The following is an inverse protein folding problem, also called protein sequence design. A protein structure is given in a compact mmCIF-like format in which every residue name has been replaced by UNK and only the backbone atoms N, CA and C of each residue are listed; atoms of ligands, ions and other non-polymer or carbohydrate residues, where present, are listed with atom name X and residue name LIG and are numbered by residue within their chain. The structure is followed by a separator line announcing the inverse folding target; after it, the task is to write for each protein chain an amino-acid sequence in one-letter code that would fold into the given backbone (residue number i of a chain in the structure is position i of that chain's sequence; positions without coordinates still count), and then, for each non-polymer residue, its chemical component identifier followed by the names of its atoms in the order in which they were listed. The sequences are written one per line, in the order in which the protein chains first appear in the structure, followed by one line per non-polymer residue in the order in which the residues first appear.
data_IF_870159286476
#
_entry.id   IF_870159286476
#
_cell.length_a   1.000
_cell.length_b   1.000
_cell.length_c   1.000
_cell.angle_alpha   90.00
_cell.angle_beta   90.00
_cell.angle_gamma   90.00
#
_symmetry.space_group_name_H-M   'P 1'
#
loop_
_entity.id
_entity.type
_entity.pdbx_description
1 polymer ?
#
# COMPACT_ATOMS: atom_id res chain seq x y z
N UNK A 1 71.99 -13.42 -31.20
CA UNK A 1 71.42 -13.66 -30.86
C UNK A 1 70.34 -13.10 -29.05
N UNK A 2 69.44 -13.33 -29.49
CA UNK A 2 68.04 -13.18 -28.07
C UNK A 2 68.28 -11.51 -27.41
N UNK A 3 67.18 -11.08 -27.71
CA UNK A 3 66.71 -9.84 -26.65
C UNK A 3 65.35 -9.69 -27.07
N UNK A 4 64.10 -10.93 -26.72
CA UNK A 4 63.10 -10.67 -26.00
C UNK A 4 61.97 -9.78 -26.25
N UNK A 5 60.65 -10.11 -27.24
CA UNK A 5 60.03 -8.99 -26.82
C UNK A 5 59.08 -9.49 -25.60
N UNK A 6 58.55 -7.73 -25.49
CA UNK A 6 57.63 -8.04 -24.37
C UNK A 6 56.62 -7.86 -24.80
N UNK A 7 55.36 -8.69 -25.39
CA UNK A 7 54.12 -8.17 -25.33
C UNK A 7 53.29 -8.02 -23.99
N UNK A 8 52.97 -6.90 -23.89
CA UNK A 8 52.19 -6.79 -22.63
C UNK A 8 50.52 -6.87 -23.28
N UNK A 9 49.94 -8.13 -23.33
CA UNK A 9 48.77 -8.07 -22.78
C UNK A 9 47.96 -7.33 -22.23
N UNK A 10 47.50 -6.60 -21.71
CA UNK A 10 46.75 -5.56 -20.76
C UNK A 10 45.08 -6.49 -21.11
N UNK A 11 44.98 -7.27 -20.18
CA UNK A 11 43.98 -8.32 -20.10
C UNK A 11 42.83 -6.76 -19.43
N UNK A 12 42.26 -5.94 -19.87
CA UNK A 12 40.78 -5.06 -19.42
C UNK A 12 40.20 -6.27 -18.83
N UNK A 13 40.08 -6.87 -17.80
CA UNK A 13 39.00 -7.29 -17.24
C UNK A 13 37.92 -6.09 -16.83
N UNK A 14 37.15 -5.58 -17.28
CA UNK A 14 36.19 -4.83 -17.39
C UNK A 14 35.43 -5.83 -16.40
N UNK A 15 35.27 -6.18 -15.09
CA UNK A 15 34.23 -7.35 -14.53
C UNK A 15 32.98 -6.25 -14.30
N UNK A 16 32.40 -6.73 -15.81
CA UNK A 16 30.68 -6.10 -15.12
C UNK A 16 30.44 -6.50 -14.13
N UNK A 17 30.52 -5.49 -12.53
CA UNK A 17 30.26 -5.76 -11.09
C UNK A 17 28.83 -5.29 -11.15
N UNK A 18 27.87 -6.22 -11.96
CA UNK A 18 26.53 -6.77 -11.47
C UNK A 18 26.37 -5.97 -10.46
N UNK A 19 25.63 -4.59 -10.22
CA UNK A 19 25.16 -3.60 -9.15
C UNK A 19 24.46 -4.62 -7.79
N UNK A 20 24.60 -5.28 -7.33
CA UNK A 20 23.55 -6.20 -6.76
C UNK A 20 22.46 -5.52 -6.19
N UNK A 21 20.98 -6.00 -7.17
CA UNK A 21 19.79 -4.72 -6.26
C UNK A 21 19.77 -4.63 -4.92
N UNK A 22 19.91 -2.92 -4.75
CA UNK A 22 20.06 -2.86 -3.48
C UNK A 22 18.37 -3.27 -2.77
N UNK A 23 18.61 -4.01 -1.47
CA UNK A 23 17.49 -4.10 -0.69
C UNK A 23 16.73 -2.95 -0.58
N UNK A 24 15.13 -3.62 -1.54
CA UNK A 24 14.17 -2.02 -0.96
C UNK A 24 13.04 -3.24 -0.50
N UNK A 25 11.54 -1.92 0.03
CA UNK A 25 11.03 -2.61 0.41
C UNK A 25 9.48 -1.83 -0.14
N UNK A 26 8.43 -2.99 -0.49
CA UNK A 26 7.33 -2.08 -0.96
C UNK A 26 6.20 -2.39 -0.19
N UNK A 27 5.60 -1.01 0.45
CA UNK A 27 4.11 -0.80 1.35
C UNK A 27 3.43 -1.02 0.99
N UNK A 28 2.48 -1.78 1.17
CA UNK A 28 0.96 -2.46 1.04
C UNK A 28 0.04 -1.56 2.40
N UNK A 29 -0.42 -0.82 1.90
CA UNK A 29 -1.20 -0.22 3.41
C UNK A 29 -3.16 -0.79 3.17
N UNK A 30 -3.39 -1.28 3.73
CA UNK A 30 -5.37 -1.36 4.36
C UNK A 30 -5.68 -0.71 5.53
N UNK A 31 -6.75 -0.30 5.07
CA UNK A 31 -8.01 0.45 6.20
C UNK A 31 -8.57 -0.57 5.93
N UNK A 32 -9.52 -0.32 7.09
CA UNK A 32 -10.33 -1.02 7.85
C UNK A 32 -11.68 -1.14 7.28
N UNK A 33 -12.70 -2.42 7.33
CA UNK A 33 -13.96 -2.11 7.16
C UNK A 33 -15.08 -1.08 7.95
N UNK A 34 -15.90 -0.67 7.43
CA UNK A 34 -17.55 -0.15 8.17
C UNK A 34 -18.10 -1.44 8.85
N UNK A 35 -18.51 -1.07 9.87
CA UNK A 35 -19.28 -2.20 10.76
C UNK A 35 -20.67 -2.73 10.31
N UNK A 36 -21.37 -3.63 10.66
CA UNK A 36 -22.63 -4.02 9.88
C UNK A 36 -23.87 -2.99 10.34
N UNK A 37 -23.53 -2.72 11.58
CA UNK A 37 -24.87 -1.78 11.70
C UNK A 37 -24.99 -0.15 11.77
N UNK A 38 -24.00 0.08 10.57
CA UNK A 38 -23.79 1.41 10.11
C UNK A 38 -23.96 1.12 8.77
N UNK A 39 -23.29 0.38 8.17
CA UNK A 39 -23.90 -0.17 6.74
C UNK A 39 -24.81 -0.79 6.51
N UNK A 40 -25.77 -1.07 7.39
CA UNK A 40 -27.33 -1.05 7.17
C UNK A 40 -28.13 -0.37 7.29
N UNK A 41 -27.99 0.66 7.62
CA UNK A 41 -28.61 2.23 8.01
C UNK A 41 -28.17 2.84 6.62
N UNK A 42 -27.46 2.19 5.47
CA UNK A 42 -27.32 3.19 4.26
C UNK A 42 -28.75 2.90 3.46
N UNK A 43 -28.85 3.34 2.62
CA UNK A 43 -30.09 3.00 1.10
C UNK A 43 -29.16 1.64 0.68
N UNK A 44 -30.51 0.96 0.92
CA UNK A 44 -30.07 -0.18 -0.32
C UNK A 44 -29.00 0.24 -1.64
N UNK A 45 -27.93 -0.57 -2.05
CA UNK A 45 -27.27 0.00 -2.95
C UNK A 45 -26.55 0.65 -2.90
N UNK A 46 -26.18 1.35 -2.07
CA UNK A 46 -25.21 2.51 -1.19
C UNK A 46 -24.13 1.84 -0.10
N UNK A 47 -24.15 0.79 0.42
CA UNK A 47 -23.50 0.06 0.94
C UNK A 47 -21.97 -0.05 0.26
N UNK A 48 -20.73 0.35 1.23
CA UNK A 48 -19.31 0.51 1.02
C UNK A 48 -19.34 -1.01 0.70
N UNK A 49 -18.97 -1.68 2.03
CA UNK A 49 -18.30 -2.59 2.64
C UNK A 49 -19.40 -4.08 3.21
N UNK A 50 -20.01 -4.36 2.04
CA UNK A 50 -21.03 -5.61 2.23
C UNK A 50 -20.10 -6.65 2.38
N UNK A 51 -18.91 -6.66 2.41
CA UNK A 51 -17.62 -7.95 2.55
C UNK A 51 -16.89 -6.91 3.54
N UNK A 52 -16.16 -7.60 4.28
CA UNK A 52 -15.13 -6.93 4.92
C UNK A 52 -14.07 -7.52 4.62
N UNK A 53 -13.55 -8.29 3.88
CA UNK A 53 -12.51 -8.70 2.98
C UNK A 53 -12.27 -7.59 1.45
N UNK A 54 -12.62 -6.85 1.50
CA UNK A 54 -12.87 -6.24 -0.12
C UNK A 54 -11.28 -5.77 0.25
N UNK A 55 -10.54 -5.31 0.84
CA UNK A 55 -9.48 -4.25 1.15
C UNK A 55 -8.49 -5.28 0.94
N UNK A 56 -8.91 -6.42 1.78
CA UNK A 56 -7.49 -7.29 2.10
C UNK A 56 -7.71 -8.63 0.93
N UNK A 57 -8.59 -8.82 0.49
CA UNK A 57 -8.29 -9.40 -0.98
C UNK A 57 -8.03 -9.28 -1.90
N UNK A 58 -8.17 -7.64 -2.22
CA UNK A 58 -7.24 -7.09 -3.42
C UNK A 58 -5.89 -6.71 -2.79
N UNK A 59 -5.77 -6.49 -2.16
CA UNK A 59 -4.26 -6.27 -1.35
C UNK A 59 -3.56 -7.78 -2.06
N UNK A 60 -3.86 -9.01 -0.88
CA UNK A 60 -3.18 -9.79 -1.17
C UNK A 60 -3.11 -10.19 -2.51
N UNK A 61 -4.00 -9.93 -3.41
CA UNK A 61 -3.86 -10.65 -5.01
C UNK A 61 -2.80 -9.22 -5.37
N UNK A 62 -2.96 -8.52 -5.05
CA UNK A 62 -1.91 -7.26 -5.70
C UNK A 62 -0.09 -7.50 -4.92
N UNK A 63 -0.09 -8.00 -3.95
CA UNK A 63 1.22 -8.53 -3.03
C UNK A 63 1.28 -9.59 -4.11
N UNK A 64 0.64 -10.85 -4.45
CA UNK A 64 0.85 -11.48 -5.47
C UNK A 64 1.72 -11.40 -6.82
N UNK A 65 1.11 -10.34 -7.17
CA UNK A 65 1.74 -9.54 -8.50
C UNK A 65 2.78 -8.83 -8.63
N UNK A 66 3.35 -8.21 -7.35
CA UNK A 66 4.50 -7.55 -7.19
C UNK A 66 5.60 -8.91 -6.71
N UNK A 67 5.37 -9.68 -6.07
CA UNK A 67 6.11 -10.84 -5.92
C UNK A 67 6.88 -11.38 -7.00
N UNK A 68 6.48 -10.98 -7.93
CA UNK A 68 6.64 -11.92 -9.55
C UNK A 68 6.98 -10.68 -10.41
N UNK A 69 7.04 -9.53 -10.29
CA UNK A 69 7.49 -8.32 -11.21
C UNK A 69 8.67 -7.39 -10.21
N UNK A 70 9.05 -7.64 -9.15
CA UNK A 70 9.55 -6.74 -8.16
C UNK A 70 10.98 -7.34 -8.38
N UNK A 71 12.06 -6.18 -8.15
CA UNK A 71 13.32 -6.82 -8.47
C UNK A 71 13.41 -8.03 -7.18
N UNK A 72 14.69 -8.77 -7.60
CA UNK A 72 15.29 -10.00 -6.16
C UNK A 72 15.63 -8.36 -5.60
N UNK A 73 15.25 -9.55 -4.14
CA UNK A 73 15.69 -8.57 -2.45
C UNK A 73 14.91 -7.82 -2.44
N UNK A 74 13.55 -7.17 -3.26
CA UNK A 74 12.34 -6.31 -2.72
C UNK A 74 11.49 -7.22 -1.52
N UNK A 75 11.68 -6.68 -0.25
CA UNK A 75 10.40 -6.99 0.76
C UNK A 75 9.27 -6.55 0.62
N UNK A 76 8.13 -7.50 0.97
CA UNK A 76 6.71 -7.00 0.65
C UNK A 76 6.19 -7.14 2.43
N UNK A 77 5.85 -5.83 2.57
CA UNK A 77 5.29 -5.57 3.92
C UNK A 77 3.98 -5.18 3.80
N UNK A 78 2.88 -5.63 4.27
CA UNK A 78 1.76 -5.31 4.87
C UNK A 78 1.62 -4.81 6.02
N UNK A 79 0.57 -3.33 6.02
CA UNK A 79 0.33 -2.66 7.12
C UNK A 79 -0.69 -2.57 7.26
N UNK A 80 -2.02 -3.12 8.13
CA UNK A 80 -3.22 -3.07 8.50
C UNK A 80 -3.57 -2.61 9.07
N UNK A 81 -4.70 -1.81 8.97
CA UNK A 81 -5.42 -1.20 10.18
C UNK A 81 -6.08 -2.19 11.36
N UNK A 82 -5.66 -2.13 12.41
CA UNK A 82 -6.33 -3.08 12.67
C UNK A 82 -7.75 -3.55 13.50
N UNK A 83 -8.15 -1.79 14.11
CA UNK A 83 -9.23 -2.02 15.31
C UNK A 83 -10.29 -1.82 13.88
N UNK A 84 -10.22 -1.63 12.98
CA UNK A 84 -11.47 -2.17 11.94
C UNK A 84 -12.42 -3.30 11.78
N UNK A 85 -10.77 -4.19 11.55
CA UNK A 85 -11.16 -5.80 11.75
C UNK A 85 -11.52 -6.02 13.07
N UNK A 86 -11.04 -5.60 14.42
CA UNK A 86 -11.33 -6.18 15.55
C UNK A 86 -13.08 -5.87 15.62
N UNK A 87 -13.62 -4.45 15.44
CA UNK A 87 -14.71 -3.99 15.66
C UNK A 87 -15.79 -4.86 15.17
N UNK A 88 -15.58 -5.18 13.40
CA UNK A 88 -16.96 -5.62 11.88
C UNK A 88 -16.45 -7.35 12.63
N UNK A 89 -15.47 -7.51 13.12
CA UNK A 89 -15.53 -9.13 13.69
C UNK A 89 -16.02 -9.29 15.03
N UNK A 90 -16.32 -8.41 15.93
CA UNK A 90 -16.54 -9.01 16.89
C UNK A 90 -18.55 -9.29 16.62
N UNK A 91 -19.00 -7.65 15.77
CA UNK A 91 -20.49 -7.94 15.10
C UNK A 91 -20.90 -8.88 14.25
N UNK A 92 -19.79 -9.62 13.29
CA UNK A 92 -20.30 -10.82 12.41
C UNK A 92 -19.86 -12.26 13.11
N UNK A 93 -19.28 -12.27 14.32
CA UNK A 93 -19.16 -13.43 14.99
C UNK A 93 -17.79 -13.76 14.50
N UNK A 94 -16.90 -13.59 13.90
CA UNK A 94 -15.75 -14.13 13.00
C UNK A 94 -14.58 -13.66 13.10
N UNK A 95 -13.70 -14.73 13.03
CA UNK A 95 -12.37 -14.21 13.73
C UNK A 95 -11.58 -13.32 12.31
N UNK A 96 -11.93 -12.05 11.92
CA UNK A 96 -11.16 -11.30 10.90
C UNK A 96 -9.85 -11.05 11.39
N UNK A 97 -9.47 -11.11 12.47
CA UNK A 97 -7.88 -11.05 12.87
C UNK A 97 -7.41 -11.97 12.16
N UNK A 98 -7.79 -13.46 13.04
CA UNK A 98 -7.00 -14.74 12.31
C UNK A 98 -6.97 -14.43 10.84
N UNK A 99 -7.95 -14.43 10.01
CA UNK A 99 -8.16 -14.81 9.10
C UNK A 99 -6.75 -13.95 8.02
N UNK A 100 -7.44 -12.10 8.75
CA UNK A 100 -5.67 -11.65 8.07
C UNK A 100 -4.71 -12.57 8.25
N UNK A 101 -3.91 -13.04 9.92
CA UNK A 101 -2.73 -13.58 10.05
C UNK A 101 -2.68 -14.81 9.10
N UNK A 102 -3.86 -15.92 8.40
CA UNK A 102 -3.58 -16.71 7.48
C UNK A 102 -2.97 -16.21 6.18
N UNK A 103 -3.00 -15.05 6.19
CA UNK A 103 -2.73 -14.30 5.23
C UNK A 103 -0.91 -14.62 4.99
N UNK A 104 -0.27 -14.08 5.41
CA UNK A 104 1.50 -14.38 5.66
C UNK A 104 1.54 -15.67 6.11
N UNK A 105 0.60 -16.74 6.50
CA UNK A 105 0.52 -18.16 6.71
C UNK A 105 1.08 -18.85 5.31
N UNK A 106 0.06 -18.39 4.69
CA UNK A 106 -0.08 -19.05 2.98
C UNK A 106 1.02 -18.35 2.28
N UNK A 107 1.17 -17.26 2.69
CA UNK A 107 2.29 -16.62 1.19
C UNK A 107 3.50 -15.74 2.55
N UNK A 108 4.37 -16.56 2.43
CA UNK A 108 5.32 -16.46 3.79
C UNK A 108 6.41 -15.30 3.48
N UNK A 109 6.22 -14.91 2.00
CA UNK A 109 7.02 -13.82 1.72
C UNK A 109 6.43 -12.24 2.44
N UNK A 110 5.25 -12.39 2.67
CA UNK A 110 4.83 -11.43 3.09
C UNK A 110 5.10 -10.82 4.38
N UNK A 111 5.71 -9.78 4.86
CA UNK A 111 5.69 -8.86 6.27
C UNK A 111 4.40 -8.63 6.70
N UNK A 112 3.58 -9.12 7.43
CA UNK A 112 2.10 -8.63 8.11
C UNK A 112 3.03 -7.14 9.30
N UNK A 113 2.31 -6.20 9.20
CA UNK A 113 2.50 -5.40 10.15
C UNK A 113 0.80 -5.08 10.54
N UNK A 114 0.28 -4.99 12.24
CA UNK A 114 -0.54 -4.22 12.54
C UNK A 114 -0.04 -2.55 12.65
N UNK A 115 -1.52 -1.87 12.39
CA UNK A 115 -0.76 -0.29 13.19
C UNK A 115 -2.38 0.29 13.23
N UNK A 116 -2.63 0.90 14.39
CA UNK A 116 -3.87 1.62 14.74
C UNK A 116 -3.98 3.05 14.77
N UNK A 117 -2.58 3.73 14.47
CA UNK A 117 -3.04 5.28 14.53
C UNK A 117 -2.11 5.86 13.00
N UNK A 118 -2.01 7.01 12.75
CA UNK A 118 -1.34 7.66 11.91
C UNK A 118 0.33 7.56 12.32
N UNK A 119 -0.08 7.76 13.49
CA UNK A 119 1.79 8.47 13.96
C UNK A 119 2.54 6.66 13.85
N UNK A 120 1.78 5.59 14.27
CA UNK A 120 2.26 4.78 14.17
C UNK A 120 2.98 3.93 12.41
N UNK A 121 1.63 4.75 11.52
CA UNK A 121 2.18 4.11 9.98
C UNK A 121 3.32 4.84 9.83
N UNK A 122 3.33 6.20 9.88
CA UNK A 122 4.41 7.50 9.63
C UNK A 122 5.55 6.90 10.67
N UNK A 123 5.63 6.38 11.25
CA UNK A 123 7.03 6.05 12.18
C UNK A 123 7.28 4.50 11.53
N UNK A 124 6.17 3.75 11.16
CA UNK A 124 6.93 2.96 9.66
C UNK A 124 7.37 2.86 8.66
N UNK A 125 6.93 4.12 7.85
CA UNK A 125 7.64 4.80 7.07
C UNK A 125 8.56 5.40 6.80
N UNK A 126 8.99 5.99 8.16
CA UNK A 126 10.03 6.90 8.10
C UNK A 126 10.86 5.52 8.67
N UNK A 127 11.10 4.82 9.19
CA UNK A 127 12.07 4.01 10.11
C UNK A 127 11.99 2.33 9.39
N UNK A 128 11.28 1.96 9.38
CA UNK A 128 11.13 0.53 8.90
C UNK A 128 11.99 -0.29 9.40
N UNK A 129 12.30 -1.27 8.69
CA UNK A 129 13.83 -1.90 9.12
C UNK A 129 15.25 -1.53 8.64
N UNK A 130 14.70 -0.02 8.74
CA UNK A 130 16.21 0.81 8.14
C UNK A 130 15.89 1.24 6.82
N UNK A 131 15.43 2.90 6.88
CA UNK A 131 15.37 3.41 5.67
C UNK A 131 16.91 3.67 5.22
N UNK A 132 17.69 4.19 6.17
CA UNK A 132 19.29 4.08 5.10
C UNK A 132 19.43 3.48 4.21
N UNK A 133 19.35 2.08 4.54
CA UNK A 133 19.89 1.72 3.84
C UNK A 133 18.91 0.68 2.85
N UNK A 134 17.38 0.43 3.23
CA UNK A 134 16.19 0.04 3.15
C UNK A 134 15.14 1.08 2.51
N UNK A 135 15.25 1.52 1.39
CA UNK A 135 14.02 2.61 0.58
C UNK A 135 12.67 1.70 0.11
N UNK A 136 11.99 2.69 0.23
CA UNK A 136 10.33 2.23 -0.15
C UNK A 136 10.24 2.48 -1.59
N UNK A 137 10.15 1.44 -2.22
CA UNK A 137 10.76 0.97 -3.78
C UNK A 137 8.98 0.95 -4.95
N UNK A 138 8.12 0.90 -3.46
CA UNK A 138 6.97 1.12 -3.82
C UNK A 138 5.69 1.16 -2.26
N UNK A 139 4.81 1.61 -2.87
CA UNK A 139 3.80 1.89 -1.53
C UNK A 139 2.03 2.24 -2.26
N UNK A 140 1.45 1.18 -2.00
CA UNK A 140 -0.05 0.82 -2.32
C UNK A 140 -1.30 1.19 -1.09
N UNK A 141 -1.91 2.06 -1.14
CA UNK A 141 -2.67 2.17 -0.17
C UNK A 141 -4.49 1.48 -0.72
N UNK A 142 -5.21 0.62 0.28
CA UNK A 142 -6.22 -0.31 -0.08
C UNK A 142 -7.34 0.59 0.97
N UNK A 143 -8.13 1.09 1.23
CA UNK A 143 -9.29 1.73 1.73
C UNK A 143 -10.05 2.59 1.55
N UNK A 144 -10.71 3.34 2.34
CA UNK A 144 -11.64 4.32 2.23
C UNK A 144 -10.67 5.68 2.06
N UNK A 145 -11.35 6.32 1.37
CA UNK A 145 -10.63 7.60 1.16
C UNK A 145 -11.57 9.17 0.86
N UNK A 146 -11.56 10.13 0.94
CA UNK A 146 -12.02 11.19 0.35
C UNK A 146 -10.79 12.37 -0.42
N UNK A 147 -11.28 13.00 -0.61
CA UNK A 147 -9.82 14.16 -1.54
C UNK A 147 -8.67 14.23 -0.73
N UNK A 148 -8.74 14.65 0.36
CA UNK A 148 -7.89 15.12 1.76
C UNK A 148 -7.15 14.23 2.30
N UNK A 149 -7.68 12.70 2.95
CA UNK A 149 -7.14 11.98 3.92
C UNK A 149 -7.30 10.43 2.88
N UNK A 150 -6.41 9.56 3.52
CA UNK A 150 -6.54 8.23 3.87
C UNK A 150 -7.61 7.99 5.06
N UNK A 151 -8.35 7.46 4.65
CA UNK A 151 -9.37 6.92 5.98
C UNK A 151 -8.80 5.45 6.59
N UNK A 152 -8.31 5.29 7.57
CA UNK A 152 -7.62 4.19 8.02
C UNK A 152 -9.02 3.34 8.42
N UNK A 153 -9.95 3.91 8.51
CA UNK A 153 -11.93 3.50 9.16
C UNK A 153 -12.75 4.02 8.16
N UNK A 154 -13.72 3.89 7.96
CA UNK A 154 -14.62 4.77 7.93
C UNK A 154 -16.03 4.24 8.37
N UNK A 155 -17.20 4.22 8.75
CA UNK A 155 -18.30 4.02 9.50
C UNK A 155 -18.21 2.91 10.21
N UNK A 156 -16.71 2.56 11.09
CA UNK A 156 -16.59 1.65 11.78
C UNK A 156 -17.12 1.58 13.37
N UNK A 157 -16.51 3.35 13.56
CA UNK A 157 -16.71 3.30 15.08
C UNK A 157 -17.99 4.83 15.18
N UNK A 158 -17.80 5.18 14.38
CA UNK A 158 -18.81 6.13 14.24
C UNK A 158 -19.85 6.24 12.79
N UNK A 159 -21.06 6.53 12.46
CA UNK A 159 -21.49 6.25 11.63
C UNK A 159 -21.27 7.11 10.29
N UNK A 160 -20.85 7.13 9.29
CA UNK A 160 -20.54 8.04 7.85
C UNK A 160 -19.06 8.95 8.12
N UNK A 161 -18.62 8.55 8.94
CA UNK A 161 -16.94 9.22 9.42
C UNK A 161 -16.26 8.22 9.83
N UNK A 162 -14.62 8.82 9.46
CA UNK A 162 -13.66 8.12 9.94
C UNK A 162 -12.81 9.00 11.25
N UNK A 163 -12.42 7.93 12.35
CA UNK A 163 -11.85 8.13 13.55
C UNK A 163 -10.46 8.00 13.60
N UNK A 164 -9.76 7.52 12.48
CA UNK A 164 -8.43 6.99 12.09
C UNK A 164 -7.88 6.90 10.87
N UNK A 165 -7.48 8.36 10.51
CA UNK A 165 -7.26 8.86 9.08
C UNK A 165 -5.58 9.69 9.02
N UNK A 166 -5.12 9.61 7.75
CA UNK A 166 -3.77 10.12 7.27
C UNK A 166 -4.40 11.94 6.79
N UNK A 167 -4.03 12.55 7.20
CA UNK A 167 -4.24 13.71 6.36
C UNK A 167 -3.52 14.69 6.01
N UNK A 168 -3.55 14.80 4.40
CA UNK A 168 -2.04 15.32 3.91
C UNK A 168 -2.00 16.47 4.30
N UNK A 169 -2.03 16.78 5.16
CA UNK A 169 -1.62 18.11 6.36
C UNK A 169 -0.76 17.63 7.19
N UNK A 170 -0.44 16.08 7.33
CA UNK A 170 0.53 15.17 8.18
C UNK A 170 1.56 14.79 6.92
N UNK A 171 0.90 14.69 6.30
CA UNK A 171 2.43 13.90 5.24
C UNK A 171 3.69 15.17 5.20
N UNK A 172 3.97 15.83 5.60
CA UNK A 172 5.24 16.87 6.14
C UNK A 172 5.56 16.08 7.54
N UNK A 173 5.72 14.96 8.34
CA UNK A 173 5.35 14.11 8.76
C UNK A 173 6.98 12.81 8.45
N UNK A 174 6.31 12.71 7.14
CA UNK A 174 6.64 11.84 6.12
C UNK A 174 7.82 12.03 5.93
N UNK A 175 9.11 11.32 5.95
CA UNK A 175 10.29 11.55 5.33
C UNK A 175 10.45 10.88 3.70
N UNK A 176 10.26 12.20 3.24
CA UNK A 176 10.80 11.86 1.55
C UNK A 176 11.70 11.04 1.23
N UNK A 177 12.71 11.41 2.58
CA UNK A 177 14.41 10.29 2.45
C UNK A 177 14.39 8.92 2.54
N UNK A 178 12.91 8.71 2.76
CA UNK A 178 12.31 6.58 3.11
C UNK A 178 12.29 6.35 1.75
N UNK A 179 11.66 7.00 0.55
CA UNK A 179 11.44 6.59 -0.90
C UNK A 179 12.45 6.40 -1.47
N UNK A 180 12.31 5.48 -2.47
CA UNK A 180 13.33 5.05 -3.50
C UNK A 180 12.83 6.68 -4.66
N UNK A 181 14.52 6.83 -5.57
CA UNK A 181 14.10 7.87 -6.48
C UNK A 181 12.83 8.14 -7.61
N UNK A 182 12.02 6.14 -7.87
CA UNK A 182 11.71 6.14 -8.99
C UNK A 182 10.45 5.36 -8.17
N UNK A 183 10.41 5.33 -6.71
CA UNK A 183 9.14 4.94 -6.03
C UNK A 183 7.68 4.91 -6.52
N UNK A 184 6.84 4.00 -6.84
CA UNK A 184 5.88 3.64 -7.54
C UNK A 184 4.98 3.81 -6.57
N UNK A 185 3.95 5.07 -6.34
CA UNK A 185 2.70 5.12 -5.26
C UNK A 185 1.52 4.92 -5.93
N UNK A 186 0.50 4.65 -5.39
CA UNK A 186 -0.71 4.64 -5.57
C UNK A 186 -1.94 4.56 -4.61
N UNK A 187 -2.75 5.62 -4.48
CA UNK A 187 -3.88 5.04 -3.84
C UNK A 187 -5.17 4.16 -4.48
N UNK A 188 -5.95 3.24 -4.05
CA UNK A 188 -6.78 2.84 -4.64
C UNK A 188 -8.06 3.32 -4.26
N UNK A 189 -8.12 4.30 -3.18
CA UNK A 189 -9.11 5.05 -2.81
C UNK A 189 -9.61 6.22 -3.50
N UNK A 190 -11.37 6.39 -3.10
CA UNK A 190 -11.92 7.39 -3.71
C UNK A 190 -11.34 8.37 -4.13
N UNK A 191 -11.57 9.62 -5.06
CA UNK A 191 -11.46 11.25 -4.70
C UNK A 191 -9.54 11.07 -4.30
N UNK A 192 -9.02 10.38 -4.52
CA UNK A 192 -7.32 10.93 -3.88
C UNK A 192 -6.44 11.65 -4.63
N UNK A 193 -6.60 11.80 -6.06
CA UNK A 193 -6.09 12.79 -6.66
C UNK A 193 -7.19 14.26 -6.69
N UNK A 194 -7.71 14.32 -6.41
CA UNK A 194 -8.47 15.93 -6.78
C UNK A 194 -7.70 16.39 -5.41
N UNK A 195 -6.54 15.98 -4.51
CA UNK A 195 -5.77 17.15 -3.65
C UNK A 195 -4.73 15.88 -3.39
N UNK A 196 -5.06 14.81 -1.99
CA UNK A 196 -4.03 14.06 -1.82
C UNK A 196 -2.76 13.84 -2.61
N UNK A 197 -2.56 13.25 -3.79
CA UNK A 197 -1.89 12.72 -4.69
C UNK A 197 -0.75 13.90 -4.83
N UNK A 198 -1.05 15.12 -5.12
CA UNK A 198 -0.40 16.72 -5.47
C UNK A 198 0.13 17.10 -3.85
N UNK A 199 -0.48 16.39 -2.90
CA UNK A 199 0.36 17.12 -1.18
C UNK A 199 1.19 15.87 -1.26
N UNK A 200 1.04 14.52 -1.37
CA UNK A 200 1.49 13.43 -1.24
C UNK A 200 3.21 13.87 -2.16
N UNK A 201 2.89 13.98 -3.46
CA UNK A 201 4.06 14.56 -4.05
C UNK A 201 5.37 15.59 -3.97
N UNK A 202 4.00 16.79 -2.93
CA UNK A 202 5.09 18.25 -2.71
C UNK A 202 5.47 17.50 -1.08
N UNK A 203 5.20 16.69 -1.05
CA UNK A 203 5.57 16.38 0.74
C UNK A 203 7.26 15.42 1.07
N UNK A 204 7.07 14.10 -0.01
CA UNK A 204 7.54 12.84 -0.21
C UNK A 204 8.42 12.91 -1.25
N UNK A 205 8.04 13.50 -1.76
CA UNK A 205 8.84 13.92 -3.54
C UNK A 205 8.61 12.63 -4.18
N UNK A 206 7.58 11.98 -3.98
CA UNK A 206 7.49 10.54 -5.02
C UNK A 206 5.83 10.83 -5.74
N UNK A 207 5.49 10.38 -6.98
CA UNK A 207 4.17 10.61 -7.26
C UNK A 207 3.20 9.34 -6.89
N UNK A 208 2.05 9.99 -6.96
CA UNK A 208 1.12 9.10 -6.49
C UNK A 208 0.10 8.60 -7.13
N UNK A 209 -0.37 7.92 -7.82
CA UNK A 209 -1.47 7.63 -8.83
C UNK A 209 -2.91 8.05 -8.04
N UNK A 210 -4.01 8.42 -8.07
CA UNK A 210 -4.95 8.21 -7.41
C UNK A 210 -6.20 8.36 -8.36
N UNK A 211 -7.52 8.32 -7.89
CA UNK A 211 -8.65 8.53 -8.52
C UNK A 211 -9.04 9.34 -8.64
N UNK A 212 -9.36 10.25 -9.75
CA UNK A 212 -11.02 11.61 -9.99
C UNK A 212 -11.63 10.82 -9.67
N UNK A 213 -12.99 10.71 -8.84
CA UNK A 213 -13.87 10.24 -8.74
C UNK A 213 -14.16 8.87 -8.08
N UNK A 214 -15.34 7.65 -7.80
CA UNK A 214 -15.14 6.75 -6.99
C UNK A 214 -14.52 5.79 -7.66
N UNK A 215 -13.75 5.09 -7.18
CA UNK A 215 -13.26 3.71 -6.88
C UNK A 215 -14.32 2.31 -6.76
N UNK A 216 -14.55 1.74 -7.14
CA UNK A 216 -15.36 0.20 -7.21
C UNK A 216 -14.73 -1.10 -6.79
N UNK A 217 -15.21 -1.65 -5.80
CA UNK A 217 -15.19 -2.71 -5.10
C UNK A 217 -15.88 -3.39 -4.79
N UNK A 218 -16.86 -3.63 -5.74
CA UNK A 218 -18.26 -4.04 -5.97
C UNK A 218 -17.65 -5.53 -6.52
N UNK A 219 -18.45 -6.43 -6.57
CA UNK A 219 -17.94 -7.80 -7.61
C UNK A 219 -16.52 -8.03 -8.04
N UNK A 220 -16.03 -8.22 -7.11
CA UNK A 220 -13.98 -8.11 -7.38
C UNK A 220 -13.64 -9.31 -7.68
N UNK A 221 -14.51 -10.13 -7.39
CA UNK A 221 -14.36 -11.72 -7.43
C UNK A 221 -14.82 -11.83 -9.74
N UNK A 222 -15.43 -10.73 -9.81
CA UNK A 222 -15.46 -11.32 -11.28
C UNK A 222 -14.01 -10.76 -12.15
N UNK A 223 -13.81 -9.90 -11.42
CA UNK A 223 -12.66 -9.08 -12.31
C UNK A 223 -11.43 -9.25 -11.32
N UNK A 224 -11.07 -10.33 -11.33
CA UNK A 224 -9.57 -10.88 -10.71
C UNK A 224 -8.94 -10.14 -9.95
N UNK A 225 -10.06 -9.72 -8.94
CA UNK A 225 -10.04 -9.02 -7.57
C UNK A 225 -9.07 -7.29 -8.06
N UNK A 226 -9.43 -6.81 -9.19
CA UNK A 226 -8.65 -5.26 -9.79
C UNK A 226 -9.85 -4.60 -9.47
N UNK A 227 -9.11 -3.59 -8.47
CA UNK A 227 -10.06 -2.14 -8.39
C UNK A 227 -10.79 -1.82 -9.65
N UNK A 228 -11.93 -1.89 -9.78
CA UNK A 228 -12.54 -0.52 -11.08
C UNK A 228 -12.46 0.88 -10.15
N UNK A 229 -13.34 1.67 -11.25
CA UNK A 229 -13.53 3.18 -11.23
C UNK A 229 -14.99 2.91 -11.67
N UNK A 230 -15.74 3.28 -11.05
CA UNK A 230 -17.44 3.86 -11.35
C UNK A 230 -17.08 5.00 -12.76
N UNK A 231 -18.62 5.09 -13.11
CA UNK A 231 -18.40 5.85 -14.31
C UNK A 231 -17.98 7.58 -13.96
N UNK A 232 -17.62 7.55 -15.19
CA UNK A 232 -16.87 9.15 -15.73
C UNK A 232 -15.53 9.47 -14.46
N UNK A 233 -14.95 8.01 -13.46
CA UNK A 233 -14.02 8.51 -12.80
C UNK A 233 -12.66 7.90 -13.72
N UNK A 234 -11.45 8.48 -13.23
CA UNK A 234 -10.17 8.06 -13.75
C UNK A 234 -9.23 8.33 -12.98
N UNK A 235 -8.08 7.07 -13.56
CA UNK A 235 -6.59 7.33 -12.96
C UNK A 235 -5.78 8.66 -12.79
N UNK A 236 -5.58 9.12 -12.36
CA UNK A 236 -4.43 10.69 -12.32
C UNK A 236 -3.06 10.42 -11.55
N UNK A 237 -2.09 10.94 -11.76
CA UNK A 237 -0.83 11.18 -11.55
C UNK A 237 -0.99 12.65 -10.80
#
# INVERSE_FOLDING_TARGET
MNRLLFSAIFLLTCGLATQAAADTEYLIVSGGPAVRKFEDLRAPGQQHDRWWGNFIRTARVRMQEIQKTAPAGTRITWLVYRDGYVRRGAEEHQPLTQNIESVPQAYPFINLVWFRSTDELIRYINNGPGRRSMKISGFEYFGHSNKFSFMFDYSSDTYATSTAWLHEKELGKISGGAFARNAYCQSWGCHTAESFSKAWKRKTGSWMVGAIGKTDYSYMHERNWRVALSSGARWVR
#
